data_IF_487922524459
#
_entry.id   IF_487922524459
#
_cell.length_a   1.000
_cell.length_b   1.000
_cell.length_c   1.000
_cell.angle_alpha   90.00
_cell.angle_beta   90.00
_cell.angle_gamma   90.00
#
_symmetry.space_group_name_H-M   'P 1'
#
loop_
_entity.id
_entity.type
_entity.pdbx_description
1 polymer ?
#
# COMPACT_ATOMS: atom_id res chain seq x y z
N UNK A 1 -12.32 -8.74 -11.07
CA UNK A 1 -11.12 -8.14 -11.54
C UNK A 1 -10.65 -8.10 -10.51
N UNK A 2 -8.90 -8.21 -10.44
CA UNK A 2 -8.09 -7.64 -9.44
C UNK A 2 -7.05 -6.71 -10.38
N UNK A 3 -6.43 -5.21 -10.09
CA UNK A 3 -5.85 -4.89 -10.88
C UNK A 3 -3.96 -4.21 -10.05
N UNK A 4 -3.09 -4.68 -10.83
CA UNK A 4 -1.90 -4.86 -10.02
C UNK A 4 -1.07 -3.83 -10.66
N UNK A 5 -0.06 -3.17 -9.72
CA UNK A 5 0.97 -2.28 -10.26
C UNK A 5 2.28 -2.56 -9.55
N UNK A 6 3.65 -3.04 -10.39
CA UNK A 6 4.55 -3.17 -9.59
C UNK A 6 5.25 -1.55 -9.51
N UNK A 7 6.21 -1.18 -8.36
CA UNK A 7 6.21 0.03 -7.73
C UNK A 7 8.12 -0.27 -7.69
N UNK A 8 8.26 1.33 -7.80
CA UNK A 8 9.96 0.86 -7.84
C UNK A 8 10.61 1.01 -6.17
N UNK A 9 9.27 1.10 -5.14
CA UNK A 9 9.32 0.79 -3.98
C UNK A 9 10.28 -0.97 -3.58
N UNK A 10 10.93 -0.61 -2.34
CA UNK A 10 11.12 -1.73 -1.86
C UNK A 10 10.85 -2.41 -0.84
N UNK A 11 10.79 -3.65 -0.55
CA UNK A 11 10.42 -4.52 0.36
C UNK A 11 11.23 -4.35 1.71
N UNK A 12 10.96 -3.72 2.96
CA UNK A 12 11.73 -3.65 4.08
C UNK A 12 12.34 -4.88 4.72
N UNK A 13 12.00 -6.10 4.25
CA UNK A 13 12.39 -7.31 4.77
C UNK A 13 13.35 -8.02 3.77
N UNK A 14 12.97 -7.79 2.50
CA UNK A 14 13.54 -8.82 1.69
C UNK A 14 14.16 -7.89 0.35
N UNK A 15 14.16 -6.14 0.00
CA UNK A 15 14.74 -5.52 -0.52
C UNK A 15 14.10 -5.80 -2.03
N UNK A 16 13.51 -6.83 -2.34
CA UNK A 16 12.57 -7.02 -3.65
C UNK A 16 11.55 -5.69 -4.14
N UNK A 17 11.15 -5.75 -4.58
CA UNK A 17 10.20 -4.67 -5.69
C UNK A 17 8.36 -4.93 -5.09
N UNK A 18 8.12 -3.86 -4.57
CA UNK A 18 6.75 -3.81 -4.38
C UNK A 18 5.74 -3.93 -5.32
N UNK A 19 4.23 -4.57 -4.75
CA UNK A 19 3.32 -4.49 -6.18
C UNK A 19 1.85 -3.82 -5.50
N UNK A 20 1.83 -2.99 -5.60
CA UNK A 20 0.24 -2.70 -5.31
C UNK A 20 -0.89 -3.13 -5.80
N UNK A 21 -1.88 -4.00 -5.38
CA UNK A 21 -3.34 -4.72 -6.01
C UNK A 21 -4.34 -3.85 -5.37
N UNK A 22 -4.95 -4.05 -6.68
CA UNK A 22 -6.50 -3.40 -5.84
C UNK A 22 -7.65 -4.70 -6.30
N UNK A 23 -8.60 -5.01 -5.21
CA UNK A 23 -9.00 -6.00 -5.17
C UNK A 23 -10.32 -5.49 -4.84
N UNK A 24 -11.47 -5.77 -4.72
CA UNK A 24 -13.09 -5.76 -4.22
C UNK A 24 -12.78 -4.25 -3.18
N UNK A 25 -12.72 -4.16 -1.94
CA UNK A 25 -13.21 -2.93 -1.40
C UNK A 25 -11.65 -2.33 -0.29
N UNK A 26 -10.80 -3.75 -1.26
CA UNK A 26 -9.62 -3.02 -0.65
C UNK A 26 -7.92 -2.94 -1.31
N UNK A 27 -7.34 -1.88 -0.80
CA UNK A 27 -6.41 -1.55 -1.49
C UNK A 27 -4.49 -2.41 -0.59
N UNK A 28 -4.03 -3.27 -1.21
CA UNK A 28 -2.98 -4.05 -0.73
C UNK A 28 -1.41 -3.24 -0.84
N UNK A 29 -0.63 -3.31 -0.49
CA UNK A 29 0.75 -3.58 -1.13
C UNK A 29 1.63 -4.62 -0.49
N UNK A 30 1.90 -5.85 -1.17
CA UNK A 30 2.35 -6.68 -0.74
C UNK A 30 3.87 -7.19 -1.21
N UNK A 31 4.92 -7.74 -0.88
CA UNK A 31 5.89 -8.48 -1.62
C UNK A 31 5.66 -9.99 -1.97
N UNK A 32 5.79 -10.28 -3.21
CA UNK A 32 5.91 -11.77 -3.82
C UNK A 32 6.60 -12.39 -3.52
N UNK A 33 7.85 -11.68 -2.80
CA UNK A 33 8.82 -13.25 -2.25
C UNK A 33 9.15 -13.68 -1.14
N UNK A 34 9.19 -12.52 -0.08
CA UNK A 34 8.72 -12.96 1.13
C UNK A 34 7.74 -12.92 1.89
N UNK A 35 6.39 -12.61 1.09
CA UNK A 35 5.02 -12.48 1.39
C UNK A 35 4.58 -11.79 2.00
N UNK A 36 5.49 -10.20 2.83
CA UNK A 36 5.37 -9.33 3.62
C UNK A 36 4.08 -8.36 2.34
N UNK A 37 3.03 -8.37 3.79
CA UNK A 37 1.45 -7.47 2.97
C UNK A 37 0.92 -6.79 3.74
N UNK A 38 0.50 -5.50 3.74
CA UNK A 38 -0.50 -4.75 4.29
C UNK A 38 -1.98 -4.21 3.19
N UNK A 39 -3.08 -4.79 4.12
CA UNK A 39 -4.19 -4.59 3.18
C UNK A 39 -5.25 -3.62 3.94
N UNK A 40 -5.49 -2.34 3.31
CA UNK A 40 -6.77 -1.41 3.87
C UNK A 40 -7.91 -1.24 3.15
N UNK A 41 -9.15 -1.06 3.54
CA UNK A 41 -10.06 -0.64 3.17
C UNK A 41 -10.22 0.41 2.56
N UNK A 42 -10.50 0.72 0.74
CA UNK A 42 -10.68 1.92 -0.38
C UNK A 42 -10.84 3.03 0.89
N UNK A 43 -12.14 2.72 1.44
CA UNK A 43 -12.52 4.17 2.12
C UNK A 43 -11.85 4.63 3.35
N UNK A 44 -10.89 4.29 3.71
CA UNK A 44 -10.01 4.48 4.62
C UNK A 44 -8.84 5.34 4.07
N UNK A 45 -8.39 4.98 2.70
CA UNK A 45 -7.66 5.78 2.07
C UNK A 45 -8.08 7.29 1.40
N UNK A 46 -9.79 7.07 0.86
CA UNK A 46 -10.13 8.03 0.36
C UNK A 46 -10.62 8.94 1.32
N UNK A 47 -10.76 8.38 2.48
CA UNK A 47 -11.37 9.70 3.92
C UNK A 47 -9.93 10.37 4.33
N UNK A 48 -8.95 9.98 4.22
CA UNK A 48 -7.72 10.24 4.76
C UNK A 48 -6.32 11.05 3.75
N UNK A 49 -6.74 10.73 2.15
CA UNK A 49 -5.37 10.88 1.23
C UNK A 49 -6.81 11.67 0.12
N UNK A 50 -7.31 12.49 0.28
CA UNK A 50 -7.69 12.78 -0.70
C UNK A 50 -7.44 14.33 -0.68
N UNK A 51 -7.65 15.06 -1.65
CA UNK A 51 -7.53 16.61 -1.75
C UNK A 51 -8.65 17.30 -1.94
N UNK A 52 -9.44 17.69 -1.25
CA UNK A 52 -10.67 17.89 -1.38
C UNK A 52 -10.80 19.23 -2.30
N UNK A 53 -9.65 20.16 -2.30
CA UNK A 53 -10.09 21.26 -2.85
C UNK A 53 -9.67 21.12 -4.36
N UNK A 54 -9.18 20.11 -4.98
CA UNK A 54 -8.57 19.56 -5.95
C UNK A 54 -9.57 18.66 -6.56
N UNK A 55 -10.65 17.75 -5.64
CA UNK A 55 -11.22 16.20 -5.85
C UNK A 55 -10.31 15.49 -6.42
N UNK A 56 -9.37 15.35 -6.03
CA UNK A 56 -7.92 14.29 -6.09
C UNK A 56 -7.79 13.17 -5.25
N UNK A 57 -7.10 12.29 -5.50
CA UNK A 57 -6.64 11.27 -4.45
C UNK A 57 -5.13 11.91 -4.21
N UNK A 58 -4.38 11.95 -3.13
CA UNK A 58 -3.36 11.77 -3.02
C UNK A 58 -2.77 10.57 -3.24
N UNK A 59 -2.19 10.46 -4.49
CA UNK A 59 -1.55 9.26 -4.12
C UNK A 59 -0.18 8.82 -3.00
N UNK A 60 0.56 10.04 -3.46
CA UNK A 60 1.81 10.41 -2.40
C UNK A 60 1.33 9.80 -1.47
N UNK A 61 0.31 10.57 -0.34
CA UNK A 61 0.08 10.55 0.74
C UNK A 61 -0.33 8.82 1.07
N UNK A 62 -1.34 8.62 0.12
CA UNK A 62 -1.33 6.87 -0.13
C UNK A 62 -0.61 5.88 0.71
N UNK A 63 0.37 6.03 -0.72
CA UNK A 63 1.46 5.48 -0.67
C UNK A 63 2.11 5.40 0.19
N UNK A 64 2.45 6.50 0.55
CA UNK A 64 3.37 6.56 2.25
C UNK A 64 2.95 6.38 3.14
N UNK A 65 1.48 5.91 3.11
CA UNK A 65 0.41 5.58 4.11
C UNK A 65 0.81 4.16 4.32
N UNK A 66 0.42 3.51 3.47
CA UNK A 66 0.65 1.96 2.94
C UNK A 66 2.09 1.12 3.44
N UNK A 67 3.34 2.26 2.81
CA UNK A 67 4.12 1.81 2.85
C UNK A 67 4.77 2.24 4.44
N UNK A 68 4.46 2.68 5.11
CA UNK A 68 4.66 3.20 6.84
C UNK A 68 3.92 1.69 7.75
N UNK A 69 2.82 1.43 7.49
CA UNK A 69 2.08 0.29 8.07
C UNK A 69 2.87 -1.13 7.47
N UNK A 70 3.57 -1.16 6.33
CA UNK A 70 4.45 -2.20 5.81
C UNK A 70 5.26 -2.47 6.32
N UNK A 71 6.73 -1.45 7.01
CA UNK A 71 7.16 -1.12 7.69
C UNK A 71 7.44 -1.81 9.15
N UNK A 72 6.41 -1.19 9.54
CA UNK A 72 5.98 -1.62 11.00
C UNK A 72 5.21 -2.91 11.11
N UNK A 73 4.93 -3.47 10.15
CA UNK A 73 4.50 -5.18 9.88
C UNK A 73 6.05 -5.71 9.47
N UNK A 74 6.70 -5.33 8.92
CA UNK A 74 8.48 -5.89 9.14
C UNK A 74 8.98 -5.81 10.41
N UNK A 75 9.04 -4.87 11.26
CA UNK A 75 9.40 -5.09 12.27
C UNK A 75 8.68 -5.84 13.90
N UNK A 76 7.42 -6.35 13.41
CA UNK A 76 6.64 -6.76 14.25
C UNK A 76 7.14 -8.32 14.53
N UNK A 77 8.10 -8.46 14.45
CA UNK A 77 8.87 -9.92 14.96
C UNK A 77 7.67 -10.61 16.16
N UNK A 78 7.02 -11.53 16.18
CA UNK A 78 6.80 -12.67 17.02
C UNK A 78 7.47 -13.86 17.27
#
# INVERSE_FOLDING_TARGET
MAFEIKLTLTCPRCGSRLTLREYGKYVQLYCSECGLSVAIRKRVILMRHVNYDEEVLDWSSALDFLYSLLKGKATASY
#
